data_IF_352421748895
#
_entry.id   IF_352421748895
#
_cell.length_a   1.000
_cell.length_b   1.000
_cell.length_c   1.000
_cell.angle_alpha   90.00
_cell.angle_beta   90.00
_cell.angle_gamma   90.00
#
_symmetry.space_group_name_H-M   'P 1'
#
loop_
_entity.id
_entity.type
_entity.pdbx_description
1 polymer ?
#
# COMPACT_ATOMS: atom_id res chain seq x y z
N UNK A 1 9.27 -36.50 -12.99
CA UNK A 1 7.79 -36.53 -12.38
C UNK A 1 7.40 -35.89 -11.15
N UNK A 2 7.09 -34.71 -11.86
CA UNK A 2 6.62 -33.46 -10.28
C UNK A 2 6.14 -32.48 -11.12
N UNK A 3 4.96 -33.60 -11.77
CA UNK A 3 4.03 -32.50 -12.71
C UNK A 3 2.47 -32.24 -11.68
N UNK A 4 3.04 -31.81 -10.36
CA UNK A 4 1.78 -31.49 -9.32
C UNK A 4 2.22 -30.41 -8.38
N UNK A 5 3.07 -29.89 -8.56
CA UNK A 5 3.38 -29.17 -7.10
C UNK A 5 3.22 -27.33 -7.47
N UNK A 6 2.69 -26.59 -7.38
CA UNK A 6 2.02 -25.82 -7.39
C UNK A 6 2.42 -24.53 -6.32
N UNK A 7 3.18 -23.79 -6.62
CA UNK A 7 3.17 -21.90 -5.99
C UNK A 7 1.66 -21.56 -5.59
N UNK A 8 1.73 -21.25 -4.60
CA UNK A 8 0.85 -20.58 -3.91
C UNK A 8 0.30 -19.39 -5.04
N UNK A 9 1.04 -18.56 -5.81
CA UNK A 9 0.10 -18.43 -7.09
C UNK A 9 -0.80 -18.94 -7.70
N UNK A 10 -0.04 -20.27 -8.33
CA UNK A 10 -0.32 -21.32 -9.13
C UNK A 10 -1.46 -21.68 -8.31
N UNK A 11 -2.19 -21.98 -7.34
CA UNK A 11 -3.01 -22.71 -6.69
C UNK A 11 -3.92 -21.17 -6.76
N UNK A 12 -3.96 -20.38 -6.40
CA UNK A 12 -5.23 -18.76 -6.36
C UNK A 12 -5.65 -18.53 -7.82
N UNK A 13 -4.28 -18.87 -8.67
CA UNK A 13 -4.71 -18.21 -9.75
C UNK A 13 -5.51 -19.42 -10.89
N UNK A 14 -5.28 -20.76 -10.81
CA UNK A 14 -5.84 -21.93 -11.38
C UNK A 14 -7.55 -21.98 -11.16
N UNK A 15 -7.39 -21.73 -9.70
CA UNK A 15 -8.93 -21.68 -8.76
C UNK A 15 -9.94 -20.60 -9.70
N UNK A 16 -9.36 -19.58 -10.10
CA UNK A 16 -10.02 -18.63 -10.68
C UNK A 16 -9.89 -18.64 -12.38
N UNK A 17 -9.60 -19.69 -12.91
CA UNK A 17 -9.54 -19.66 -14.78
C UNK A 17 -10.94 -20.02 -14.77
N UNK A 18 -11.76 -19.67 -15.46
CA UNK A 18 -13.17 -19.56 -16.33
C UNK A 18 -12.99 -20.53 -17.58
N UNK A 19 -12.14 -19.92 -18.55
CA UNK A 19 -11.92 -20.35 -19.79
C UNK A 19 -10.46 -20.35 -19.69
N UNK A 20 -9.87 -20.64 -21.34
CA UNK A 20 -8.77 -20.38 -21.77
C UNK A 20 -8.97 -20.35 -23.34
N UNK A 21 -8.73 -19.09 -23.71
CA UNK A 21 -8.39 -18.77 -25.32
C UNK A 21 -7.66 -19.94 -25.66
N UNK A 22 -7.93 -20.25 -27.05
CA UNK A 22 -6.55 -21.43 -27.57
C UNK A 22 -5.22 -20.52 -28.06
N UNK A 23 -4.14 -20.50 -27.60
CA UNK A 23 -2.95 -19.88 -27.81
C UNK A 23 -3.44 -18.50 -26.98
N UNK A 24 -3.71 -18.22 -26.61
CA UNK A 24 -4.20 -16.60 -25.83
C UNK A 24 -4.45 -16.93 -24.01
N UNK A 25 -4.99 -15.50 -24.11
CA UNK A 25 -5.02 -15.14 -22.32
C UNK A 25 -6.03 -16.34 -21.75
N UNK A 26 -6.10 -16.25 -20.56
CA UNK A 26 -7.09 -16.48 -19.34
C UNK A 26 -8.35 -16.16 -19.19
N UNK A 27 -9.36 -16.37 -19.16
CA UNK A 27 -10.38 -15.73 -18.29
C UNK A 27 -10.74 -15.98 -16.74
N UNK A 28 -9.92 -14.84 -16.31
CA UNK A 28 -10.02 -15.15 -14.65
C UNK A 28 -11.33 -14.42 -14.34
N UNK A 29 -12.13 -15.54 -13.25
CA UNK A 29 -13.27 -14.38 -12.43
C UNK A 29 -12.25 -13.63 -11.27
N UNK A 30 -13.08 -12.59 -10.79
CA UNK A 30 -13.04 -11.70 -9.95
C UNK A 30 -14.01 -12.08 -8.58
N UNK A 31 -13.50 -12.04 -7.62
CA UNK A 31 -14.42 -11.71 -6.49
C UNK A 31 -14.74 -10.85 -5.94
N UNK A 32 -13.50 -10.30 -5.98
CA UNK A 32 -14.42 -8.30 -5.62
C UNK A 32 -13.41 -7.36 -6.52
N UNK A 33 -14.02 -6.63 -6.45
CA UNK A 33 -14.12 -5.34 -7.27
C UNK A 33 -14.28 -4.33 -6.15
N UNK A 34 -13.21 -3.71 -5.99
CA UNK A 34 -12.71 -2.46 -5.39
C UNK A 34 -12.76 -1.15 -6.25
N UNK A 35 -13.49 0.11 -5.80
CA UNK A 35 -14.14 1.04 -6.87
C UNK A 35 -13.47 2.32 -5.83
N UNK A 36 -13.12 3.65 -6.69
CA UNK A 36 -13.38 4.91 -5.95
C UNK A 36 -13.36 5.72 -6.87
N UNK A 37 -13.32 7.30 -6.59
CA UNK A 37 -14.26 8.61 -7.40
C UNK A 37 -13.17 8.19 -9.22
N UNK A 38 -11.88 8.40 -8.62
CA UNK A 38 -11.00 8.82 -9.87
C UNK A 38 -11.18 7.79 -11.26
N UNK A 39 -11.65 6.67 -11.12
CA UNK A 39 -11.26 5.64 -12.05
C UNK A 39 -12.45 4.85 -12.88
N UNK A 40 -13.41 5.18 -11.84
CA UNK A 40 -14.90 4.72 -11.84
C UNK A 40 -15.82 5.21 -12.74
N UNK A 41 -15.87 6.49 -12.64
CA UNK A 41 -17.03 7.12 -13.61
C UNK A 41 -16.77 6.82 -14.91
N UNK A 42 -15.28 6.88 -15.29
CA UNK A 42 -15.61 6.39 -17.22
C UNK A 42 -15.99 5.07 -17.16
N UNK A 43 -15.95 4.25 -16.48
CA UNK A 43 -15.84 3.14 -16.57
C UNK A 43 -17.97 2.74 -16.59
N UNK A 44 -18.20 3.36 -15.45
CA UNK A 44 -19.83 3.63 -15.66
C UNK A 44 -20.52 4.16 -16.84
N UNK A 45 -19.98 5.31 -17.12
CA UNK A 45 -19.97 6.02 -18.50
C UNK A 45 -19.79 5.20 -19.87
N UNK A 46 -18.79 4.45 -20.16
CA UNK A 46 -19.31 3.12 -20.82
C UNK A 46 -19.77 1.98 -20.92
N UNK A 47 -20.44 1.67 -19.65
CA UNK A 47 -21.37 0.32 -19.83
C UNK A 47 -22.63 1.07 -20.09
N UNK A 48 -23.01 2.48 -19.74
CA UNK A 48 -24.03 3.14 -20.15
C UNK A 48 -24.45 3.58 -21.69
N UNK A 49 -23.18 3.86 -22.28
CA UNK A 49 -23.17 4.08 -24.01
C UNK A 49 -23.36 2.63 -24.34
N UNK A 50 -23.26 2.03 -24.15
CA UNK A 50 -23.40 0.42 -24.56
C UNK A 50 -24.76 -0.45 -24.21
N UNK A 51 -25.34 0.25 -23.01
CA UNK A 51 -26.63 -0.64 -22.77
C UNK A 51 -26.30 -1.47 -21.78
N UNK A 52 -25.25 -1.90 -21.41
CA UNK A 52 -24.90 -2.99 -20.34
C UNK A 52 -25.02 -2.26 -18.95
N UNK A 53 -25.24 -3.57 -18.34
CA UNK A 53 -25.49 -3.79 -16.81
C UNK A 53 -24.30 -3.93 -16.45
N UNK A 54 -24.54 -3.99 -14.83
CA UNK A 54 -23.53 -4.21 -13.98
C UNK A 54 -23.97 -5.76 -13.40
N UNK A 55 -22.85 -6.67 -13.82
CA UNK A 55 -23.69 -8.39 -13.50
C UNK A 55 -23.78 -8.57 -12.38
N UNK A 56 -22.62 -7.96 -11.47
CA UNK A 56 -22.79 -8.52 -9.79
C UNK A 56 -22.30 -7.36 -8.82
N UNK A 57 -23.19 -6.14 -8.59
CA UNK A 57 -23.18 -5.49 -8.20
C UNK A 57 -22.83 -5.37 -6.37
N UNK A 58 -23.36 -6.70 -5.97
CA UNK A 58 -22.57 -6.80 -4.61
C UNK A 58 -21.19 -7.94 -4.41
N UNK A 59 -20.61 -7.70 -5.37
CA UNK A 59 -19.14 -8.01 -5.17
C UNK A 59 -18.33 -6.73 -5.86
N UNK A 60 -19.17 -5.83 -5.68
CA UNK A 60 -18.34 -4.14 -6.15
C UNK A 60 -18.12 -3.69 -4.45
N UNK A 61 -17.55 -3.14 -4.16
CA UNK A 61 -17.12 -2.04 -2.98
C UNK A 61 -16.60 -0.45 -3.39
N UNK A 62 -17.27 0.21 -2.87
CA UNK A 62 -16.55 1.72 -3.18
C UNK A 62 -16.56 2.72 -2.05
N UNK A 63 -15.23 3.44 -1.76
CA UNK A 63 -14.71 4.47 -1.30
C UNK A 63 -14.89 5.43 -2.09
N UNK A 64 -14.64 7.19 -1.72
CA UNK A 64 -14.01 7.81 -1.89
C UNK A 64 -12.48 8.46 -0.76
N UNK A 65 -11.86 8.34 -1.33
CA UNK A 65 -10.22 8.40 -1.09
C UNK A 65 -9.10 9.32 -1.29
N UNK A 66 -9.61 9.59 -2.38
CA UNK A 66 -8.23 10.34 -3.05
C UNK A 66 -8.50 12.06 -3.45
N UNK A 67 -9.29 12.03 -3.62
CA UNK A 67 -10.14 13.57 -4.02
C UNK A 67 -11.26 14.21 -3.00
N UNK A 68 -10.74 13.73 -1.69
CA UNK A 68 -11.23 14.24 -0.41
C UNK A 68 -10.45 14.94 0.52
N UNK A 69 -10.92 15.85 0.91
CA UNK A 69 -10.36 16.77 1.86
C UNK A 69 -9.74 16.11 3.06
N UNK A 70 -8.59 16.50 3.98
CA UNK A 70 -8.32 15.95 5.24
C UNK A 70 -8.24 16.67 6.73
N UNK A 71 -8.90 17.93 6.14
CA UNK A 71 -10.16 19.28 7.04
C UNK A 71 -11.16 19.18 6.99
N UNK A 72 -11.83 19.47 7.85
CA UNK A 72 -13.30 19.88 7.30
C UNK A 72 -13.94 19.07 6.19
N UNK A 73 -14.14 17.56 6.72
CA UNK A 73 -14.60 16.71 5.54
C UNK A 73 -16.12 16.90 5.76
N UNK A 74 -16.96 17.52 7.10
CA UNK A 74 -18.11 17.77 7.13
C UNK A 74 -18.53 18.93 6.10
N UNK A 75 -17.60 19.76 5.60
CA UNK A 75 -18.04 20.99 4.59
C UNK A 75 -17.87 20.27 2.94
N UNK A 76 -18.99 21.21 2.08
CA UNK A 76 -18.66 20.55 0.83
C UNK A 76 -17.28 20.79 0.83
N UNK A 77 -17.09 20.04 -0.45
CA UNK A 77 -15.46 19.88 -1.36
C UNK A 77 -15.51 21.04 -1.84
N UNK A 78 -14.75 22.23 -1.20
CA UNK A 78 -14.43 23.40 -2.52
C UNK A 78 -13.52 23.48 -4.13
N UNK A 79 -13.03 22.32 -4.29
CA UNK A 79 -12.56 22.44 -5.34
C UNK A 79 -13.87 21.51 -6.27
N UNK A 80 -13.66 21.84 -7.05
CA UNK A 80 -15.44 21.54 -8.28
C UNK A 80 -14.96 20.48 -8.58
N UNK A 81 -13.83 19.70 -9.44
CA UNK A 81 -13.32 18.66 -10.18
C UNK A 81 -13.48 17.62 -9.31
N UNK A 82 -12.87 17.89 -7.98
CA UNK A 82 -12.99 17.15 -6.94
C UNK A 82 -14.04 16.44 -6.11
N UNK A 83 -15.34 17.55 -6.19
CA UNK A 83 -16.67 17.64 -5.64
C UNK A 83 -17.22 16.84 -6.71
N UNK A 84 -17.05 16.76 -8.10
CA UNK A 84 -17.72 16.34 -9.28
C UNK A 84 -18.00 14.92 -9.30
N UNK A 85 -16.61 14.47 -9.07
CA UNK A 85 -15.78 12.75 -9.13
C UNK A 85 -16.49 12.76 -8.09
N UNK A 86 -16.55 13.06 -6.26
CA UNK A 86 -17.31 12.43 -5.47
C UNK A 86 -18.60 12.07 -5.38
N UNK A 87 -18.91 12.92 -6.19
CA UNK A 87 -20.75 13.20 -6.32
C UNK A 87 -20.84 11.96 -7.02
N UNK A 88 -20.02 12.12 -8.37
CA UNK A 88 -20.95 10.81 -9.25
C UNK A 88 -20.76 9.69 -9.13
N UNK A 89 -19.34 9.23 -8.38
CA UNK A 89 -19.35 8.10 -7.52
C UNK A 89 -20.81 7.85 -6.64
N UNK A 90 -21.17 8.68 -5.72
CA UNK A 90 -22.30 8.29 -4.72
C UNK A 90 -23.18 8.43 -5.69
N UNK A 91 -23.71 9.30 -7.16
CA UNK A 91 -24.96 8.59 -7.73
C UNK A 91 -24.62 7.24 -8.62
N UNK A 92 -23.77 6.76 -9.40
CA UNK A 92 -23.54 5.93 -9.80
C UNK A 92 -23.34 4.65 -8.70
N UNK A 93 -23.06 4.60 -7.72
CA UNK A 93 -23.24 3.39 -6.94
C UNK A 93 -25.02 3.22 -6.36
N UNK A 94 -25.47 4.67 -6.20
CA UNK A 94 -27.17 4.25 -5.46
C UNK A 94 -27.68 3.79 -6.71
N UNK A 95 -27.29 4.75 -8.31
CA UNK A 95 -28.32 3.75 -9.30
C UNK A 95 -27.95 2.41 -9.79
N UNK A 96 -26.99 1.59 -9.43
CA UNK A 96 -26.44 0.16 -9.67
C UNK A 96 -26.27 -0.61 -8.26
N UNK A 97 -27.05 -0.06 -7.33
CA UNK A 97 -27.19 -0.53 -5.72
C UNK A 97 -25.39 -1.55 -5.36
N UNK A 98 -24.52 -0.54 -5.23
CA UNK A 98 -23.05 -1.13 -4.69
C UNK A 98 -23.25 -0.19 -3.49
N UNK A 99 -22.52 -0.96 -2.77
CA UNK A 99 -21.66 -0.79 -1.13
C UNK A 99 -21.25 0.50 -1.43
N UNK A 100 -21.65 1.46 -1.00
CA UNK A 100 -20.40 2.81 -0.98
C UNK A 100 -20.09 3.26 0.93
N UNK A 101 -19.19 3.31 1.18
CA UNK A 101 -18.30 3.94 2.26
C UNK A 101 -17.67 4.98 2.22
N UNK A 102 -18.76 6.06 1.63
CA UNK A 102 -18.23 7.61 0.81
C UNK A 102 -18.39 8.16 2.38
N UNK A 103 -17.98 9.86 1.95
CA UNK A 103 -17.91 10.62 3.19
C UNK A 103 -18.88 11.01 4.14
N UNK A 104 -18.78 10.68 5.33
CA UNK A 104 -19.63 10.87 6.51
C UNK A 104 -19.92 9.26 7.17
N UNK A 105 -19.65 8.57 6.36
CA UNK A 105 -19.56 6.78 6.58
C UNK A 105 -19.01 6.68 7.85
N UNK A 106 -18.97 5.88 8.76
CA UNK A 106 -18.36 5.40 9.48
C UNK A 106 -16.94 4.24 9.38
N UNK A 107 -17.39 3.49 8.05
CA UNK A 107 -16.16 3.04 7.62
C UNK A 107 -15.32 3.24 6.27
N UNK A 108 -15.64 4.92 6.25
CA UNK A 108 -15.29 5.94 5.19
C UNK A 108 -13.83 5.48 5.56
N UNK A 109 -12.89 5.66 4.51
CA UNK A 109 -11.18 5.85 4.30
C UNK A 109 -10.45 4.94 3.36
N UNK A 110 -9.04 5.10 2.81
CA UNK A 110 -8.11 4.78 2.19
C UNK A 110 -8.98 2.94 1.33
N UNK A 111 -8.88 2.49 0.17
CA UNK A 111 -9.94 1.94 -0.12
C UNK A 111 -9.15 0.22 0.14
N UNK A 112 -7.64 0.26 -0.14
CA UNK A 112 -6.73 -0.63 0.23
C UNK A 112 -6.91 -0.95 1.79
N UNK A 113 -7.45 -0.17 2.80
CA UNK A 113 -7.29 0.26 3.90
C UNK A 113 -8.54 -0.27 4.61
N UNK A 114 -9.61 -0.14 4.29
CA UNK A 114 -11.02 -0.46 4.54
C UNK A 114 -11.66 -1.84 4.21
N UNK A 115 -10.93 -2.32 3.05
CA UNK A 115 -11.58 -3.44 2.68
C UNK A 115 -10.41 -4.71 3.30
N UNK A 116 -9.43 -4.84 3.60
CA UNK A 116 -8.88 -6.00 5.08
C UNK A 116 -9.73 -5.36 6.58
N UNK A 117 -9.47 -3.68 6.78
CA UNK A 117 -10.46 -3.80 7.79
C UNK A 117 -11.57 -4.70 8.37
N UNK A 118 -12.66 -4.05 7.31
CA UNK A 118 -14.09 -4.75 7.13
C UNK A 118 -14.06 -6.40 6.64
N UNK A 119 -13.44 -6.83 6.54
CA UNK A 119 -13.21 -8.56 6.61
C UNK A 119 -13.42 -8.73 5.02
N UNK A 120 -13.66 -7.84 4.10
CA UNK A 120 -13.83 -7.64 2.85
C UNK A 120 -12.72 -8.96 1.49
N UNK A 121 -11.29 -8.33 2.21
CA UNK A 121 -10.34 -9.15 1.83
C UNK A 121 -10.30 -10.50 2.81
N UNK A 122 -9.87 -12.07 1.78
CA UNK A 122 -9.84 -12.90 1.94
C UNK A 122 -8.85 -13.76 1.74
N UNK A 123 -8.43 -14.89 2.48
CA UNK A 123 -7.23 -15.29 1.53
C UNK A 123 -7.79 -16.70 0.24
N UNK A 124 -6.96 -16.45 -0.62
CA UNK A 124 -7.74 -16.92 -1.82
C UNK A 124 -8.40 -16.31 -2.84
N UNK A 125 -8.83 -15.42 -2.49
CA UNK A 125 -9.47 -14.38 -3.54
C UNK A 125 -8.80 -13.90 -4.83
N UNK A 126 -9.52 -13.41 -5.75
CA UNK A 126 -9.10 -12.52 -7.09
C UNK A 126 -9.59 -11.34 -6.61
N UNK A 127 -8.60 -9.93 -6.62
CA UNK A 127 -9.01 -8.60 -5.89
C UNK A 127 -8.91 -7.63 -6.83
N UNK A 128 -9.32 -6.78 -7.64
CA UNK A 128 -8.77 -5.54 -8.72
C UNK A 128 -9.72 -4.12 -8.03
N UNK A 129 -8.78 -3.38 -8.38
CA UNK A 129 -9.51 -1.78 -8.08
C UNK A 129 -8.53 -1.15 -9.67
N UNK A 130 -9.10 0.35 -9.87
CA UNK A 130 -8.23 0.87 -10.71
C UNK A 130 -7.47 1.77 -10.05
N UNK A 131 -6.87 1.04 -8.83
CA UNK A 131 -5.10 1.78 -8.06
C UNK A 131 -4.10 0.33 -8.63
N UNK A 132 -3.00 1.04 -8.68
CA UNK A 132 -1.88 -0.12 -8.77
C UNK A 132 -1.58 -0.59 -6.99
N UNK A 133 -1.65 -0.20 -6.14
CA UNK A 133 -1.74 -0.38 -4.85
C UNK A 133 -2.89 -1.39 -4.32
N UNK A 134 -3.49 -2.28 -5.43
CA UNK A 134 -4.33 -3.27 -5.22
C UNK A 134 -3.60 -4.58 -4.64
N UNK A 135 -2.47 -4.34 -5.25
CA UNK A 135 -0.95 -5.32 -4.64
C UNK A 135 -1.66 -5.41 -3.07
N UNK A 136 -1.45 -4.68 -2.21
CA UNK A 136 -1.67 -4.67 -0.55
C UNK A 136 -2.47 -5.91 -0.14
N UNK A 137 -3.61 -6.25 -0.92
CA UNK A 137 -4.18 -7.43 -0.30
C UNK A 137 -4.21 -8.66 -0.71
N UNK A 138 -2.29 -9.40 -1.74
CA UNK A 138 -1.81 -10.11 -1.84
C UNK A 138 -1.19 -10.22 0.05
N UNK A 139 -1.44 -9.40 1.01
CA UNK A 139 -0.59 -10.13 2.23
C UNK A 139 -1.47 -11.21 2.90
N UNK A 140 -3.05 -11.47 2.41
CA UNK A 140 -3.86 -12.50 2.88
C UNK A 140 -3.83 -13.29 1.82
N UNK A 141 -2.72 -14.02 0.77
CA UNK A 141 -2.65 -14.72 0.06
C UNK A 141 -3.83 -14.86 -0.94
N UNK A 142 -4.20 -13.13 -1.22
CA UNK A 142 -5.08 -13.22 -2.66
C UNK A 142 -3.97 -12.44 -3.75
N UNK A 143 -4.82 -13.36 -4.74
CA UNK A 143 -4.49 -12.83 -5.91
C UNK A 143 -4.86 -11.10 -6.18
N UNK A 144 -3.99 -9.83 -6.14
CA UNK A 144 -4.19 -8.91 -5.97
C UNK A 144 -4.00 -7.95 -6.91
N UNK A 145 -4.09 -7.13 -7.59
CA UNK A 145 -3.88 -6.19 -8.40
C UNK A 145 -4.36 -5.36 -9.21
N UNK A 146 -3.80 -3.97 -9.46
CA UNK A 146 -4.36 -2.62 -10.53
C UNK A 146 -4.92 -3.19 -11.53
N UNK A 147 -5.44 -2.20 -12.44
CA UNK A 147 -6.41 -2.94 -13.53
C UNK A 147 -6.29 -1.29 -13.95
N UNK A 148 -6.92 -0.95 -15.23
CA UNK A 148 -6.91 -0.05 -16.00
C UNK A 148 -8.65 0.18 -16.77
N UNK A 149 -8.72 1.29 -16.90
CA UNK A 149 -9.93 2.07 -16.63
C UNK A 149 -11.32 1.03 -17.53
N UNK A 150 -10.92 0.97 -18.50
CA UNK A 150 -11.43 -0.06 -19.89
C UNK A 150 -11.77 -1.58 -19.32
N UNK A 151 -10.47 -2.00 -18.39
CA UNK A 151 -10.51 -3.37 -17.73
C UNK A 151 -11.74 -3.77 -16.27
N UNK A 152 -11.79 -2.14 -15.53
CA UNK A 152 -12.95 -1.22 -14.72
C UNK A 152 -14.26 -1.79 -14.84
N UNK A 153 -14.35 -1.52 -16.54
CA UNK A 153 -15.92 -1.84 -16.97
C UNK A 153 -15.96 -2.86 -17.35
N UNK A 154 -14.80 -3.94 -18.33
CA UNK A 154 -15.29 -5.35 -18.70
C UNK A 154 -15.37 -5.96 -16.91
N UNK A 155 -15.24 -5.54 -16.35
CA UNK A 155 -15.30 -6.31 -14.58
C UNK A 155 -16.72 -6.14 -14.17
N UNK A 156 -17.12 -4.97 -14.32
CA UNK A 156 -18.48 -4.59 -13.77
C UNK A 156 -19.54 -5.37 -15.42
N UNK A 157 -19.04 -5.32 -16.26
CA UNK A 157 -19.80 -5.94 -17.46
C UNK A 157 -19.99 -7.56 -17.21
N UNK A 158 -19.09 -8.17 -16.66
CA UNK A 158 -18.78 -9.88 -17.05
C UNK A 158 -18.12 -10.39 -15.25
N UNK A 159 -17.31 -9.68 -14.93
CA UNK A 159 -16.87 -10.01 -13.33
C UNK A 159 -15.70 -11.00 -13.83
N UNK A 160 -15.41 -11.03 -14.82
CA UNK A 160 -13.95 -11.63 -15.64
C UNK A 160 -13.34 -10.66 -16.22
N UNK A 161 -11.89 -10.88 -16.31
CA UNK A 161 -10.49 -10.32 -17.10
C UNK A 161 -10.00 -11.09 -17.93
N UNK A 162 -9.78 -11.21 -19.30
CA UNK A 162 -8.78 -11.71 -20.02
C UNK A 162 -7.59 -11.22 -19.74
N UNK A 163 -6.72 -12.09 -18.94
CA UNK A 163 -5.54 -11.86 -19.04
C UNK A 163 -4.20 -13.21 -19.10
N UNK A 164 -2.81 -12.29 -19.52
CA UNK A 164 -1.78 -13.43 -19.40
C UNK A 164 -1.17 -14.02 -18.39
N UNK A 165 -1.21 -15.04 -17.78
CA UNK A 165 -0.52 -15.92 -16.54
C UNK A 165 0.66 -14.94 -16.69
N UNK A 166 0.87 -14.24 -14.95
CA UNK A 166 2.05 -13.55 -15.05
C UNK A 166 3.24 -14.48 -14.47
N UNK A 167 4.64 -14.24 -15.07
CA UNK A 167 5.93 -15.62 -13.99
C UNK A 167 5.51 -15.17 -12.44
N UNK A 168 5.88 -16.40 -12.13
CA UNK A 168 6.34 -16.48 -10.86
C UNK A 168 7.43 -16.32 -10.36
N UNK A 169 7.68 -15.17 -8.86
CA UNK A 169 9.16 -15.23 -8.78
C UNK A 169 8.87 -15.11 -7.08
N UNK A 170 9.64 -15.81 -6.25
CA UNK A 170 9.80 -15.91 -5.10
C UNK A 170 10.91 -15.04 -4.49
N UNK A 171 10.94 -14.07 -3.69
CA UNK A 171 12.04 -13.12 -2.97
C UNK A 171 11.58 -14.06 -1.08
N UNK A 172 12.78 -14.59 -0.57
CA UNK A 172 12.61 -14.86 0.81
C UNK A 172 13.88 -14.15 1.57
N UNK A 173 13.50 -13.58 2.84
CA UNK A 173 13.92 -12.69 3.80
C UNK A 173 14.33 -14.44 5.12
N UNK A 174 15.70 -13.98 5.81
CA UNK A 174 15.69 -14.98 6.45
C UNK A 174 16.40 -14.18 7.61
N UNK A 175 16.31 -14.87 8.88
CA UNK A 175 17.67 -13.97 9.82
C UNK A 175 16.63 -13.55 10.84
N UNK A 176 17.35 -12.60 11.47
CA UNK A 176 17.27 -11.22 12.61
C UNK A 176 17.30 -10.12 12.20
N UNK A 177 16.42 -9.35 11.95
CA UNK A 177 16.27 -7.96 11.50
C UNK A 177 17.22 -7.23 12.39
N UNK A 178 17.82 -6.16 11.92
CA UNK A 178 18.36 -5.43 13.06
C UNK A 178 17.48 -4.45 14.19
N UNK A 179 17.30 -3.28 15.07
CA UNK A 179 16.78 -2.98 15.67
C UNK A 179 16.09 -1.72 14.86
N UNK A 180 15.05 -1.88 15.29
CA UNK A 180 14.38 -0.33 14.66
C UNK A 180 14.03 -0.55 13.28
N UNK A 181 14.22 -1.51 12.40
CA UNK A 181 13.82 -2.11 11.04
C UNK A 181 12.43 -2.40 11.50
N UNK A 182 11.75 -1.91 10.16
CA UNK A 182 10.06 -2.09 10.03
C UNK A 182 9.83 -2.61 8.68
N UNK A 183 8.35 -2.65 8.66
CA UNK A 183 7.90 -3.59 6.82
C UNK A 183 8.75 -2.75 5.86
N UNK A 184 8.67 -1.50 6.06
CA UNK A 184 8.91 -0.35 5.21
C UNK A 184 10.22 -0.64 4.84
N UNK A 185 11.20 -0.26 5.37
CA UNK A 185 12.35 -0.84 5.83
C UNK A 185 13.08 -2.16 4.39
N UNK A 186 11.95 -3.02 4.87
CA UNK A 186 12.81 -4.48 4.24
C UNK A 186 11.97 -4.35 2.66
N UNK A 187 11.10 -3.65 2.68
CA UNK A 187 10.66 -3.78 1.35
C UNK A 187 11.43 -2.73 0.13
N UNK A 188 11.67 -1.34 0.95
CA UNK A 188 12.92 -0.79 0.31
C UNK A 188 14.16 -0.78 0.43
N UNK A 189 14.52 -2.08 1.64
CA UNK A 189 16.19 -2.65 0.56
C UNK A 189 15.61 -3.61 -0.58
N UNK A 190 14.94 -4.59 -0.71
CA UNK A 190 14.86 -4.96 -1.81
C UNK A 190 14.41 -4.53 -3.05
N UNK A 191 13.44 -3.48 -3.09
CA UNK A 191 13.42 -2.24 -4.14
C UNK A 191 14.68 -1.73 -4.83
N UNK A 192 15.60 -1.99 -3.47
CA UNK A 192 17.34 -1.10 -3.79
C UNK A 192 18.04 -1.73 -4.10
N UNK A 193 17.78 -3.40 -4.45
CA UNK A 193 18.45 -4.11 -4.57
C UNK A 193 18.13 -4.96 -5.68
N UNK A 194 16.78 -4.69 -6.32
CA UNK A 194 16.08 -5.64 -7.57
C UNK A 194 15.94 -4.61 -8.69
N UNK A 195 16.07 -3.07 -8.12
CA UNK A 195 15.77 -1.70 -9.36
C UNK A 195 14.45 -1.83 -9.06
N UNK A 196 13.43 -0.61 -9.86
CA UNK A 196 11.92 -0.56 -10.06
C UNK A 196 11.83 -1.57 -11.31
N UNK A 197 12.39 -1.95 -11.85
CA UNK A 197 11.90 -3.04 -13.13
C UNK A 197 12.20 -4.58 -12.45
N UNK A 198 12.96 -4.93 -11.30
CA UNK A 198 13.16 -6.54 -11.39
C UNK A 198 11.99 -7.11 -10.94
N UNK A 199 10.85 -6.43 -10.65
CA UNK A 199 9.91 -7.75 -10.69
C UNK A 199 8.93 -7.52 -12.10
N UNK A 200 9.37 -6.72 -13.57
CA UNK A 200 8.48 -6.83 -14.37
C UNK A 200 7.98 -7.99 -14.90
N UNK A 201 6.68 -8.22 -15.37
CA UNK A 201 6.47 -9.57 -15.36
C UNK A 201 6.13 -10.70 -14.74
N UNK A 202 6.37 -10.49 -13.19
CA UNK A 202 6.69 -11.28 -12.20
C UNK A 202 5.11 -10.92 -10.95
N UNK A 203 4.60 -12.17 -10.40
CA UNK A 203 3.74 -11.65 -9.60
C UNK A 203 4.55 -12.58 -8.21
N UNK A 204 4.86 -11.77 -7.17
CA UNK A 204 5.98 -12.05 -6.16
C UNK A 204 5.49 -12.97 -4.91
N UNK A 205 6.07 -13.78 -4.90
CA UNK A 205 5.65 -14.66 -3.72
C UNK A 205 6.97 -14.04 -2.36
N UNK A 206 6.65 -13.28 -1.41
CA UNK A 206 7.44 -13.49 0.06
C UNK A 206 7.38 -14.12 0.68
N UNK A 207 8.35 -14.76 1.16
CA UNK A 207 8.86 -15.94 2.12
C UNK A 207 9.88 -16.25 3.27
N UNK A 208 9.95 -16.79 3.99
CA UNK A 208 11.07 -16.82 5.25
C UNK A 208 10.61 -15.95 6.37
N UNK A 209 11.34 -16.56 7.41
CA UNK A 209 10.83 -16.32 8.89
C UNK A 209 10.56 -14.59 9.43
N UNK A 210 11.50 -13.62 8.41
CA UNK A 210 10.81 -12.58 8.43
C UNK A 210 9.34 -11.96 8.19
N UNK A 211 8.87 -12.30 6.99
CA UNK A 211 7.88 -12.35 6.49
C UNK A 211 6.73 -13.21 7.41
N UNK A 212 7.14 -14.68 7.93
CA UNK A 212 5.79 -15.36 8.66
C UNK A 212 5.86 -14.88 10.10
N UNK A 213 6.84 -13.90 10.46
CA UNK A 213 6.67 -13.20 11.91
C UNK A 213 6.84 -11.80 11.93
N UNK A 214 6.32 -11.13 10.64
CA UNK A 214 5.51 -9.86 10.45
C UNK A 214 3.81 -10.19 10.64
N UNK A 215 3.81 -8.68 11.11
CA UNK A 215 2.15 -8.27 11.33
C UNK A 215 1.32 -7.89 10.39
N UNK A 216 0.09 -8.39 10.17
CA UNK A 216 -0.41 -8.18 8.69
C UNK A 216 -0.44 -6.74 8.45
N UNK A 217 -0.26 -5.84 9.38
CA UNK A 217 -0.23 -4.07 9.05
C UNK A 217 1.12 -4.40 8.22
N UNK A 218 2.46 -4.99 8.70
CA UNK A 218 3.59 -5.04 7.69
C UNK A 218 3.53 -5.93 6.76
N UNK A 219 2.90 -6.53 6.67
CA UNK A 219 2.75 -8.12 5.35
C UNK A 219 1.85 -6.92 4.53
N UNK A 220 0.88 -6.21 4.51
CA UNK A 220 0.24 -5.35 3.57
C UNK A 220 1.00 -3.89 3.22
N UNK A 221 2.23 -3.38 3.85
CA UNK A 221 2.72 -3.04 3.36
C UNK A 221 4.07 -3.24 2.54
N UNK A 222 4.78 -4.58 2.89
CA UNK A 222 5.28 -5.22 1.94
C UNK A 222 4.69 -5.43 0.74
N UNK A 223 3.44 -6.01 0.36
CA UNK A 223 2.82 -6.39 -0.93
C UNK A 223 2.39 -5.11 -1.34
N UNK A 224 2.04 -3.98 -0.69
CA UNK A 224 1.59 -2.66 -0.81
C UNK A 224 2.85 -1.96 -1.87
N UNK A 225 4.27 -2.18 -1.35
CA UNK A 225 5.16 -1.78 -2.59
C UNK A 225 5.66 -2.71 -3.41
N UNK A 226 5.57 -4.08 -3.53
CA UNK A 226 5.52 -4.91 -4.23
C UNK A 226 5.78 -4.47 -6.53
N UNK A 227 4.62 -3.41 -6.57
CA UNK A 227 4.55 -2.63 -7.54
C UNK A 227 5.88 -1.73 -7.22
N UNK A 228 6.31 -1.31 -6.89
CA UNK A 228 7.58 -0.34 -7.41
C UNK A 228 8.94 -0.61 -7.23
N UNK A 229 9.12 -2.60 -7.40
CA UNK A 229 9.74 -3.08 -8.28
C UNK A 229 9.29 -3.72 -9.62
N UNK A 230 8.23 -3.11 -9.90
CA UNK A 230 7.42 -3.36 -11.54
C UNK A 230 6.87 -5.00 -11.43
N UNK A 231 6.61 -5.48 -10.33
CA UNK A 231 5.83 -6.83 -10.30
C UNK A 231 4.19 -6.44 -10.46
N UNK A 232 3.77 -7.10 -10.54
CA UNK A 232 2.22 -7.07 -11.19
C UNK A 232 1.50 -7.27 -9.86
N UNK A 233 1.89 -7.90 -8.73
CA UNK A 233 1.02 -8.02 -7.41
C UNK A 233 2.29 -8.60 -6.48
N UNK A 234 2.16 -8.74 -5.10
CA UNK A 234 2.67 -9.24 -4.01
C UNK A 234 1.87 -10.22 -2.98
N UNK A 235 2.54 -11.55 -2.78
CA UNK A 235 1.89 -12.04 -1.93
C UNK A 235 2.43 -12.43 -0.47
N UNK A 236 1.62 -13.33 -0.01
CA UNK A 236 2.22 -13.72 1.27
C UNK A 236 1.21 -14.62 1.77
N UNK A 237 1.86 -16.22 1.96
CA UNK A 237 1.05 -17.06 2.09
C UNK A 237 0.36 -17.08 3.49
N UNK A 238 -1.34 -17.29 3.74
CA UNK A 238 -2.02 -16.83 4.62
C UNK A 238 -1.52 -17.85 5.76
N UNK A 239 -1.74 -17.61 6.92
CA UNK A 239 -1.09 -18.42 8.31
C UNK A 239 -2.32 -18.19 9.69
N UNK A 240 -2.01 -18.20 10.60
CA UNK A 240 -2.51 -18.08 11.65
C UNK A 240 -2.79 -16.44 12.15
N UNK A 241 -1.45 -15.77 11.69
CA UNK A 241 -1.53 -14.28 12.04
C UNK A 241 -3.00 -13.60 10.62
N UNK A 242 -3.16 -14.03 9.94
CA UNK A 242 -4.22 -13.76 9.05
C UNK A 242 -5.08 -14.24 9.14
N UNK A 243 -5.28 -15.42 9.68
CA UNK A 243 -6.77 -16.07 10.21
C UNK A 243 -7.48 -15.29 11.14
N UNK A 244 -6.58 -14.76 12.07
CA UNK A 244 -6.91 -14.36 13.62
C UNK A 244 -6.86 -12.57 13.02
N UNK A 245 -6.45 -12.05 12.52
CA UNK A 245 -6.34 -10.93 11.82
C UNK A 245 -7.92 -10.61 11.19
N UNK A 246 -7.84 -11.68 10.16
CA UNK A 246 -9.73 -11.69 9.60
C UNK A 246 -10.76 -11.70 10.21
N UNK A 247 -10.72 -12.70 11.46
CA UNK A 247 -11.40 -13.49 12.77
C UNK A 247 -12.78 -12.13 12.89
N UNK A 248 -14.11 -12.35 13.23
CA UNK A 248 -14.78 -11.57 13.71
C UNK A 248 -15.19 -10.16 12.86
N UNK A 249 -14.45 -9.70 11.49
CA UNK A 249 -14.61 -8.60 11.27
C UNK A 249 -15.77 -8.86 10.30
N UNK A 250 -16.31 -7.78 10.12
CA UNK A 250 -17.90 -7.16 9.59
C UNK A 250 -18.51 -8.06 8.94
N UNK A 251 -16.97 -8.26 7.64
CA UNK A 251 -17.71 -8.96 6.27
C UNK A 251 -16.89 -10.65 6.28
N UNK A 252 -15.61 -11.04 7.26
CA UNK A 252 -15.70 -11.99 7.73
C UNK A 252 -16.10 -13.27 7.84
N UNK A 253 -16.21 -14.80 7.24
CA UNK A 253 -16.82 -15.67 7.11
C UNK A 253 -17.27 -15.84 8.88
N UNK A 254 -18.45 -16.83 9.24
CA UNK A 254 -18.81 -16.81 11.11
C UNK A 254 -19.70 -18.57 10.54
N UNK A 255 -19.19 -19.19 11.66
CA UNK A 255 -19.92 -19.90 12.27
C UNK A 255 -19.23 -21.50 11.21
N UNK A 256 -20.07 -21.95 10.81
CA UNK A 256 -19.65 -23.23 9.87
C UNK A 256 -19.28 -22.61 8.60
N UNK A 257 -19.45 -21.65 8.31
CA UNK A 257 -18.49 -21.25 6.91
C UNK A 257 -17.46 -20.44 7.46
N UNK A 258 -16.70 -20.21 8.30
CA UNK A 258 -15.53 -19.91 9.39
C UNK A 258 -14.83 -21.45 9.25
N UNK A 259 -14.99 -22.37 9.97
CA UNK A 259 -13.95 -23.42 9.39
C UNK A 259 -13.93 -24.06 8.16
N UNK A 260 -15.20 -24.20 7.36
CA UNK A 260 -14.86 -24.46 6.24
C UNK A 260 -13.74 -23.51 5.32
N UNK A 261 -13.95 -22.28 5.83
CA UNK A 261 -12.53 -21.18 5.23
C UNK A 261 -11.55 -21.71 5.72
N UNK A 262 -11.33 -21.86 6.90
CA UNK A 262 -9.58 -22.19 7.60
C UNK A 262 -9.50 -23.10 6.87
N UNK A 263 -9.98 -24.04 6.69
CA UNK A 263 -9.62 -25.53 6.31
C UNK A 263 -9.03 -25.09 4.75
N UNK A 264 -9.87 -24.63 4.12
CA UNK A 264 -9.36 -24.30 2.72
C UNK A 264 -8.08 -23.64 2.50
N UNK A 265 -7.97 -22.43 3.66
CA UNK A 265 -7.08 -21.49 3.85
C UNK A 265 -5.62 -21.97 4.30
N UNK A 266 -5.73 -23.17 4.84
CA UNK A 266 -4.70 -24.10 5.44
C UNK A 266 -4.24 -24.45 4.09
N UNK A 267 -4.75 -25.14 3.06
CA UNK A 267 -4.29 -25.13 1.92
C UNK A 267 -3.40 -24.27 0.82
N UNK A 268 -3.51 -22.95 1.24
CA UNK A 268 -2.96 -21.62 0.46
C UNK A 268 -1.85 -21.63 0.98
N UNK A 269 -0.69 -22.40 0.46
CA UNK A 269 1.13 -22.14 0.73
C UNK A 269 1.30 -22.96 -0.51
N UNK A 270 2.43 -22.72 -0.87
CA UNK A 270 3.50 -23.15 -1.66
C UNK A 270 3.81 -24.56 -1.73
N UNK A 271 3.88 -25.59 -2.10
CA UNK A 271 4.00 -26.78 -2.19
C UNK A 271 5.59 -27.49 -1.83
N UNK A 272 6.07 -27.62 -1.40
CA UNK A 272 7.54 -28.31 -1.08
C UNK A 272 7.89 -28.73 -2.48
N UNK A 273 8.90 -28.31 -2.92
CA UNK A 273 9.96 -28.02 -4.03
C UNK A 273 8.81 -28.14 -5.06
N UNK A 274 7.86 -26.99 -5.18
CA UNK A 274 7.41 -26.25 -6.21
C UNK A 274 8.62 -25.50 -6.69
N UNK A 275 8.45 -25.30 -8.16
CA UNK A 275 9.33 -23.81 -9.21
C UNK A 275 8.71 -23.10 -9.00
N UNK A 276 9.58 -21.72 -9.35
CA UNK A 276 9.56 -20.29 -9.39
C UNK A 276 9.89 -20.32 -10.77
N UNK A 277 9.71 -19.25 -11.86
CA UNK A 277 10.33 -18.71 -12.76
C UNK A 277 11.80 -18.21 -12.25
N UNK A 278 11.85 -17.36 -11.13
CA UNK A 278 12.82 -16.56 -10.37
C UNK A 278 12.54 -16.89 -9.01
N UNK A 279 14.25 -16.78 -8.30
CA UNK A 279 14.10 -17.24 -6.72
C UNK A 279 15.24 -15.87 -6.64
N UNK A 280 14.57 -15.38 -5.34
CA UNK A 280 16.18 -14.29 -4.54
C UNK A 280 15.77 -14.29 -2.74
N UNK A 281 16.87 -13.89 -2.37
CA UNK A 281 17.32 -14.54 -1.25
C UNK A 281 18.32 -13.68 -0.21
N UNK A 282 17.58 -13.31 0.46
CA UNK A 282 18.13 -11.90 1.34
C UNK A 282 18.39 -12.31 2.89
N UNK A 283 20.03 -11.86 3.81
CA UNK A 283 19.96 -12.36 4.79
C UNK A 283 19.20 -10.81 5.02
N UNK A 284 18.31 -10.80 6.66
CA UNK A 284 17.56 -10.00 7.41
C UNK A 284 18.81 -9.06 8.25
N UNK A 285 20.06 -9.75 8.57
CA UNK A 285 21.34 -9.23 9.05
C UNK A 285 21.63 -7.60 8.32
N UNK A 286 21.31 -7.61 7.25
CA UNK A 286 22.13 -6.53 6.17
C UNK A 286 21.04 -5.69 5.88
N UNK A 287 19.59 -5.92 6.40
CA UNK A 287 18.54 -4.77 6.62
C UNK A 287 18.69 -3.77 7.59
N UNK A 288 18.78 -2.33 7.75
CA UNK A 288 18.73 -1.40 8.45
C UNK A 288 17.71 -0.39 8.08
N UNK A 289 17.14 0.54 9.10
CA UNK A 289 16.40 1.32 8.61
C UNK A 289 16.71 1.94 7.51
N UNK A 290 16.09 2.45 5.93
CA UNK A 290 15.93 2.55 4.82
C UNK A 290 15.54 4.46 4.88
N UNK A 291 16.05 4.61 3.72
CA UNK A 291 15.53 6.17 2.89
C UNK A 291 15.91 5.94 1.73
N UNK A 292 15.12 6.85 0.92
CA UNK A 292 15.41 6.98 -0.78
C UNK A 292 16.33 8.56 -0.61
N UNK A 293 17.07 8.70 -1.32
CA UNK A 293 17.51 9.85 -1.94
C UNK A 293 17.48 10.47 -2.98
N UNK A 294 16.87 9.57 -3.45
CA UNK A 294 16.10 10.09 -5.42
C UNK A 294 15.16 10.10 -5.71
N UNK A 295 14.46 10.46 -7.19
CA UNK A 295 13.22 10.27 -7.12
C UNK A 295 12.38 8.88 -7.78
N UNK A 296 13.13 7.88 -6.81
CA UNK A 296 12.36 6.77 -7.21
C UNK A 296 12.11 5.92 -6.19
N UNK A 297 11.88 4.94 -5.65
CA UNK A 297 11.82 3.72 -4.82
C UNK A 297 13.17 3.04 -4.66
N UNK A 298 13.99 2.95 -5.78
CA UNK A 298 14.84 1.80 -6.22
C UNK A 298 16.38 2.27 -5.85
N UNK A 299 16.05 4.05 -5.88
CA UNK A 299 17.45 4.92 -5.13
C UNK A 299 16.87 4.59 -3.64
N UNK A 300 17.23 3.69 -3.15
CA UNK A 300 17.06 3.44 -1.60
C UNK A 300 18.41 3.46 -0.79
N UNK A 301 19.15 3.46 0.24
CA UNK A 301 20.18 3.74 1.27
C UNK A 301 19.59 3.50 2.86
N UNK A 302 20.69 3.35 3.37
CA UNK A 302 20.31 2.72 4.67
C UNK A 302 20.77 3.97 5.33
N UNK A 303 19.89 4.24 6.45
CA UNK A 303 20.41 5.86 7.03
C UNK A 303 21.78 6.03 7.42
N UNK A 304 22.56 5.07 7.74
CA UNK A 304 23.95 5.01 8.00
C UNK A 304 25.01 5.21 6.98
N UNK A 305 24.15 5.26 5.42
CA UNK A 305 25.56 5.14 4.40
C UNK A 305 25.47 6.27 3.88
N UNK A 306 26.32 7.31 3.00
CA UNK A 306 26.37 8.22 2.17
C UNK A 306 25.67 7.99 1.32
N UNK A 307 24.94 9.06 0.19
CA UNK A 307 24.55 9.26 -0.79
C UNK A 307 25.60 8.86 -1.80
N UNK A 308 25.32 7.75 -2.72
CA UNK A 308 26.63 7.38 -3.70
C UNK A 308 27.06 8.48 -5.22
N UNK A 309 27.44 8.20 -5.50
CA UNK A 309 28.09 8.66 -6.85
C UNK A 309 27.08 7.66 -7.70
N UNK A 310 26.46 8.82 -8.77
CA UNK A 310 25.23 8.64 -9.96
C UNK A 310 25.93 7.67 -10.70
N UNK A 311 25.51 6.56 -11.00
CA UNK A 311 26.09 5.70 -12.12
C UNK A 311 25.59 6.36 -13.59
N UNK A 312 24.62 6.79 -13.74
CA UNK A 312 24.23 7.21 -14.93
C UNK A 312 23.47 8.82 -14.80
N UNK A 313 22.78 9.05 -15.91
CA UNK A 313 22.16 10.43 -16.33
C UNK A 313 20.83 10.50 -15.35
N UNK A 314 20.52 9.72 -15.36
CA UNK A 314 18.67 9.51 -14.67
C UNK A 314 19.21 9.87 -12.98
N UNK A 315 20.03 8.95 -12.68
CA UNK A 315 20.27 9.34 -10.91
C UNK A 315 20.89 11.02 -10.96
N UNK A 316 22.21 11.07 -12.11
CA UNK A 316 22.63 12.73 -11.73
C UNK A 316 21.15 13.58 -12.12
N UNK A 317 20.37 13.42 -12.64
CA UNK A 317 19.17 14.20 -12.68
C UNK A 317 18.46 14.19 -11.41
N UNK A 318 18.09 13.16 -11.13
CA UNK A 318 17.37 12.82 -9.81
C UNK A 318 18.25 13.66 -8.73
N UNK A 319 19.30 13.22 -8.52
CA UNK A 319 20.13 13.95 -7.15
C UNK A 319 20.29 15.64 -7.72
N UNK A 320 20.29 16.24 -8.78
CA UNK A 320 20.36 17.56 -8.90
C UNK A 320 18.49 17.91 -8.16
N UNK A 321 17.61 17.16 -8.78
CA UNK A 321 16.48 17.74 -8.35
C UNK A 321 15.70 17.24 -6.99
N UNK A 322 16.58 16.95 -6.20
CA UNK A 322 16.77 16.30 -4.75
C UNK A 322 17.34 17.32 -4.16
N UNK A 323 18.01 18.16 -4.93
CA UNK A 323 19.15 19.05 -4.22
C UNK A 323 20.34 18.26 -3.28
N UNK A 324 21.03 17.15 -3.63
CA UNK A 324 21.61 16.72 -2.83
C UNK A 324 23.38 15.67 -3.90
N UNK A 325 24.11 15.62 -2.71
CA UNK A 325 25.36 15.39 -3.87
C UNK A 325 26.26 14.29 -3.16
N UNK A 326 26.77 13.41 -3.84
CA UNK A 326 27.63 12.49 -3.47
C UNK A 326 28.27 12.28 -2.62
N UNK A 327 28.32 11.47 -1.28
CA UNK A 327 29.39 11.59 -0.13
C UNK A 327 28.57 12.33 0.80
N UNK A 328 27.27 13.00 0.45
CA UNK A 328 26.29 13.89 1.59
C UNK A 328 26.22 12.85 2.52
N UNK A 329 25.86 13.17 4.05
CA UNK A 329 24.97 11.97 5.24
C UNK A 329 23.36 12.04 4.79
N UNK A 330 22.98 11.48 5.31
CA UNK A 330 21.36 11.77 5.36
C UNK A 330 21.02 12.93 6.63
N UNK A 331 22.18 12.74 7.53
CA UNK A 331 21.98 13.61 8.78
C UNK A 331 22.17 14.84 8.60
N UNK A 332 22.40 15.24 7.56
CA UNK A 332 23.18 16.46 6.77
C UNK A 332 21.90 17.46 6.38
N UNK A 333 21.03 16.01 6.04
CA UNK A 333 19.29 17.35 5.15
C UNK A 333 18.87 17.35 6.27
N UNK A 334 18.08 18.77 6.12
CA UNK A 334 16.92 19.59 6.82
C UNK A 334 15.77 19.01 6.62
N UNK A 335 14.98 18.70 7.38
CA UNK A 335 13.42 18.49 6.96
C UNK A 335 12.28 19.15 7.84
N UNK A 336 11.53 20.12 6.37
CA UNK A 336 10.54 20.94 6.58
C UNK A 336 9.37 20.44 6.75
N UNK A 337 8.97 18.80 6.51
CA UNK A 337 7.71 18.34 6.52
C UNK A 337 7.73 16.82 6.94
N UNK A 338 6.81 16.49 7.76
CA UNK A 338 7.09 14.73 7.56
C UNK A 338 5.48 14.49 7.38
N UNK A 339 5.34 12.93 6.80
CA UNK A 339 4.19 12.87 6.64
C UNK A 339 3.86 11.30 6.80
N UNK A 340 2.48 11.08 8.08
CA UNK A 340 3.06 9.68 8.04
C UNK A 340 1.18 9.15 7.70
N UNK A 341 1.06 8.23 6.72
CA UNK A 341 -0.14 8.16 6.45
C UNK A 341 0.05 7.43 4.92
N UNK A 342 -1.06 7.48 4.09
CA UNK A 342 -1.15 6.99 2.85
C UNK A 342 -1.55 5.18 2.82
N UNK A 343 -2.09 4.63 1.88
CA UNK A 343 -2.19 3.10 2.03
C UNK A 343 -0.99 2.28 2.31
N UNK A 344 -0.07 2.56 1.99
CA UNK A 344 1.51 2.04 2.68
C UNK A 344 1.42 1.75 4.10
N UNK A 345 1.50 3.08 4.94
CA UNK A 345 1.62 3.34 6.65
C UNK A 345 0.63 4.28 6.91
N UNK A 346 -1.02 3.90 7.11
CA UNK A 346 -2.06 4.42 7.98
C UNK A 346 -2.81 3.70 8.51
N UNK A 347 -1.83 2.75 9.30
CA UNK A 347 -2.96 1.78 10.21
C UNK A 347 -2.72 2.17 11.69
N UNK A 348 -3.34 1.39 12.56
CA UNK A 348 -3.14 1.65 13.97
C UNK A 348 -1.90 1.60 14.48
N UNK A 349 -0.97 0.06 13.73
CA UNK A 349 0.09 -0.08 14.35
C UNK A 349 1.47 0.99 14.04
N UNK A 350 1.43 1.58 12.77
CA UNK A 350 2.50 2.28 12.16
C UNK A 350 2.21 3.59 13.52
N UNK A 351 0.77 3.91 13.50
CA UNK A 351 0.89 4.95 14.31
C UNK A 351 1.03 4.93 15.78
N UNK A 352 1.08 3.66 16.39
CA UNK A 352 1.12 2.91 17.61
C UNK A 352 3.31 3.33 17.81
N UNK A 353 3.48 2.57 16.74
CA UNK A 353 5.18 2.38 16.31
C UNK A 353 5.61 4.20 16.29
N UNK A 354 5.00 5.27 15.74
CA UNK A 354 5.64 6.15 16.01
C UNK A 354 5.20 7.00 17.76
N UNK A 355 4.02 7.07 17.94
CA UNK A 355 3.55 7.32 19.41
C UNK A 355 4.32 7.21 20.13
N UNK A 356 5.16 5.94 20.25
CA UNK A 356 5.57 5.08 21.45
C UNK A 356 7.19 5.75 21.33
N UNK A 357 7.43 6.25 19.78
CA UNK A 357 8.56 6.69 19.91
C UNK A 357 8.54 9.28 20.18
N UNK A 358 7.69 9.13 20.00
CA UNK A 358 7.63 10.73 20.11
C UNK A 358 7.28 10.77 21.81
N UNK A 359 6.40 9.90 22.66
CA UNK A 359 5.75 10.47 23.53
C UNK A 359 7.02 10.91 24.40
N UNK A 360 6.42 12.25 24.89
CA UNK A 360 7.53 12.91 25.94
C UNK A 360 8.11 13.62 25.30
N UNK A 361 8.65 13.86 23.83
CA UNK A 361 9.08 14.68 23.40
C UNK A 361 8.26 15.88 22.58
N UNK A 362 8.90 16.65 21.93
CA UNK A 362 8.72 18.13 21.08
C UNK A 362 9.01 17.51 19.73
N UNK A 363 8.29 17.57 18.31
CA UNK A 363 8.94 18.10 17.48
C UNK A 363 9.67 19.37 17.04
N UNK A 364 10.49 19.24 15.98
CA UNK A 364 11.49 20.34 15.58
C UNK A 364 10.61 21.27 15.30
N UNK A 365 10.54 22.62 16.02
CA UNK A 365 10.24 23.80 15.08
C UNK A 365 10.09 24.50 13.91
N UNK A 366 11.35 23.74 13.75
CA UNK A 366 11.64 23.71 11.67
C UNK A 366 10.33 22.58 10.72
N UNK A 367 9.82 21.87 11.47
CA UNK A 367 9.35 21.25 10.87
C UNK A 367 7.18 20.95 11.19
N UNK A 368 6.71 20.91 10.14
CA UNK A 368 5.68 20.47 9.88
C UNK A 368 4.89 19.08 9.70
N UNK A 369 4.48 18.25 10.65
CA UNK A 369 4.23 17.21 10.92
C UNK A 369 2.96 16.49 11.01
N UNK A 370 2.22 15.76 9.58
CA UNK A 370 1.44 14.94 9.81
C UNK A 370 1.11 13.93 9.98
N UNK A 371 -0.36 13.78 10.62
CA UNK A 371 -0.85 12.44 11.08
C UNK A 371 -1.94 11.98 10.03
N UNK A 372 -2.05 11.45 9.04
CA UNK A 372 -3.05 11.34 8.60
C UNK A 372 -3.57 9.22 8.17
N UNK A 373 -4.46 9.19 9.35
CA UNK A 373 -5.51 8.26 9.56
C UNK A 373 -6.29 7.77 8.20
N UNK A 374 -5.78 6.13 7.90
CA UNK A 374 -6.29 5.70 6.71
C UNK A 374 -7.49 5.21 6.97
N UNK A 375 -8.43 5.78 7.93
CA UNK A 375 -9.80 4.96 7.59
C UNK A 375 -10.02 5.91 9.18
N UNK A 376 -11.88 5.89 9.43
CA UNK A 376 -12.45 6.21 10.79
C UNK A 376 -12.58 5.52 11.43
N UNK A 377 -12.16 4.30 11.26
CA UNK A 377 -11.17 3.11 12.31
C UNK A 377 -10.48 3.48 12.91
N UNK A 378 -9.56 3.34 11.98
CA UNK A 378 -8.55 4.13 12.92
C UNK A 378 -8.62 5.25 13.70
N UNK A 379 -9.18 6.48 12.51
CA UNK A 379 -9.51 7.68 14.35
C UNK A 379 -10.10 7.10 15.21
N UNK A 380 -10.90 6.38 14.95
CA UNK A 380 -11.45 5.75 16.04
C UNK A 380 -10.88 4.89 17.21
N UNK A 381 -9.39 4.29 16.97
CA UNK A 381 -8.52 3.62 17.44
C UNK A 381 -7.27 4.71 18.11
N UNK A 382 -6.82 5.51 17.46
CA UNK A 382 -5.92 6.76 17.95
C UNK A 382 -6.84 7.72 19.44
N UNK A 383 -8.27 7.73 19.39
CA UNK A 383 -8.56 8.84 20.31
C UNK A 383 -8.88 7.72 21.66
N UNK A 384 -9.47 6.59 21.05
CA UNK A 384 -9.97 5.35 21.87
C UNK A 384 -8.42 4.84 22.99
N UNK A 385 -7.32 4.64 21.89
CA UNK A 385 -5.89 4.51 23.04
C UNK A 385 -5.08 5.64 23.67
N UNK A 386 -6.07 6.96 23.10
CA UNK A 386 -4.78 8.55 23.57
C UNK A 386 -3.53 8.60 22.70
N UNK A 387 -3.39 8.06 21.64
CA UNK A 387 -2.65 8.44 21.14
C UNK A 387 -2.55 9.85 20.37
N UNK A 388 -3.70 10.77 20.41
CA UNK A 388 -4.17 12.03 20.03
C UNK A 388 -3.50 12.55 21.02
N UNK A 389 -3.33 12.53 22.04
CA UNK A 389 -2.50 13.32 22.87
C UNK A 389 -1.28 13.08 22.78
N UNK A 390 -0.98 12.26 22.86
CA UNK A 390 0.62 11.88 22.12
C UNK A 390 1.42 12.99 21.12
N UNK A 391 0.45 12.68 20.25
CA UNK A 391 0.86 13.46 18.55
C UNK A 391 0.32 15.19 18.97
N UNK A 392 -0.64 15.34 19.76
CA UNK A 392 -0.76 16.90 20.22
C UNK A 392 0.36 17.40 20.88
N UNK A 393 0.43 16.84 21.86
CA UNK A 393 2.03 17.44 22.98
C UNK A 393 3.05 17.41 22.02
N UNK A 394 3.43 16.71 21.29
CA UNK A 394 4.27 16.55 20.45
C UNK A 394 4.68 17.52 19.70
N UNK A 395 3.51 17.96 18.89
CA UNK A 395 2.99 18.90 18.02
C UNK A 395 2.46 18.58 16.63
N UNK A 396 2.53 17.51 16.43
CA UNK A 396 2.07 16.72 15.46
C UNK A 396 0.52 17.22 15.10
N UNK A 397 -0.13 17.19 13.97
CA UNK A 397 -1.18 17.86 13.50
C UNK A 397 -1.91 16.35 12.89
N UNK A 398 -3.41 16.01 13.37
CA UNK A 398 -4.16 14.71 13.56
C UNK A 398 -4.57 15.37 12.09
N UNK A 399 -5.01 14.80 10.79
CA UNK A 399 -5.85 14.94 9.87
C UNK A 399 -7.29 13.85 9.88
N UNK A 400 -8.09 13.86 8.66
CA UNK A 400 -9.16 13.30 8.37
C UNK A 400 -8.24 12.31 7.52
N UNK A 401 -9.33 11.13 7.08
CA UNK A 401 -8.98 10.25 6.63
C UNK A 401 -8.83 10.27 5.02
N UNK A 402 -8.28 10.01 4.26
CA UNK A 402 -7.41 9.88 2.71
C UNK A 402 -6.62 10.03 2.37
N UNK A 403 -6.62 10.07 0.86
CA UNK A 403 -4.78 9.87 0.18
C UNK A 403 -3.84 10.82 0.91
N UNK A 404 -4.33 12.17 1.33
CA UNK A 404 -3.61 13.84 1.65
C UNK A 404 -2.41 13.91 1.34
N UNK A 405 -1.36 14.16 1.46
CA UNK A 405 -0.23 14.53 0.77
C UNK A 405 0.38 13.64 0.00
N UNK A 406 0.02 12.37 0.01
CA UNK A 406 0.62 11.12 -1.51
C UNK A 406 0.53 11.78 -2.44
N UNK A 407 -0.63 12.28 -2.71
CA UNK A 407 -0.84 12.64 -4.28
C UNK A 407 -1.23 13.29 -4.82
N UNK A 408 -1.18 14.90 -3.30
CA UNK A 408 -1.70 16.21 -3.62
C UNK A 408 -2.82 16.45 -4.10
N UNK A 409 -3.45 16.09 -4.65
CA UNK A 409 -4.85 16.03 -5.27
C UNK A 409 -5.79 17.03 -4.13
N UNK A 410 -5.11 17.43 -2.96
CA UNK A 410 -5.74 18.33 -2.40
C UNK A 410 -5.36 19.22 -1.90
N UNK A 411 -5.58 19.94 -0.26
CA UNK A 411 -4.85 20.70 -0.13
C UNK A 411 -3.88 20.69 0.77
N UNK A 412 -3.15 19.59 1.04
CA UNK A 412 -2.50 18.88 1.65
C UNK A 412 -1.01 18.45 0.81
N UNK A 413 -0.26 19.92 0.27
CA UNK A 413 0.45 20.22 -0.57
C UNK A 413 2.23 20.41 -0.05
N UNK A 414 3.08 19.75 -0.47
CA UNK A 414 4.94 19.91 0.24
C UNK A 414 5.10 21.33 -0.78
N UNK A 415 5.12 22.08 -0.79
CA UNK A 415 6.26 23.63 -1.22
C UNK A 415 7.65 23.04 -2.23
N UNK A 416 7.34 23.76 -2.96
CA UNK A 416 8.85 23.59 -3.75
C UNK A 416 9.81 23.84 -2.97
N UNK A 417 11.17 23.01 -3.67
CA UNK A 417 12.12 23.30 -2.49
C UNK A 417 12.08 22.63 -1.57
N UNK A 418 11.25 21.99 -0.79
CA UNK A 418 11.22 21.65 0.80
C UNK A 418 11.15 19.89 0.89
N UNK A 419 12.25 19.55 1.87
CA UNK A 419 12.19 18.15 2.54
C UNK A 419 11.47 17.59 3.01
N UNK A 420 10.29 16.42 2.27
CA UNK A 420 9.05 16.03 3.43
C UNK A 420 9.79 14.56 3.58
N UNK A 421 10.18 13.61 4.77
CA UNK A 421 10.15 12.81 5.12
C UNK A 421 8.48 12.35 5.19
N UNK A 422 8.47 10.81 4.25
CA UNK A 422 7.10 10.29 3.92
C UNK A 422 7.31 8.82 3.89
N UNK A 423 5.65 8.52 5.07
CA UNK A 423 5.20 6.72 4.61
C UNK A 423 4.79 6.79 3.52
N UNK A 424 4.64 7.68 2.34
CA UNK A 424 3.85 7.51 1.42
C UNK A 424 4.85 6.33 0.52
N UNK A 425 4.43 5.69 -0.83
CA UNK A 425 5.05 4.63 -1.78
C UNK A 425 5.68 5.03 -2.85
N UNK A 426 5.82 6.64 -3.46
CA UNK A 426 6.45 7.01 -4.44
C UNK A 426 6.39 8.73 -4.05
N UNK A 427 7.90 8.43 -4.84
CA UNK A 427 8.72 9.73 -4.62
C UNK A 427 9.19 10.03 -6.04
N UNK A 428 8.14 10.11 -6.88
CA UNK A 428 8.85 10.68 -8.37
C UNK A 428 8.59 12.23 -7.80
N UNK A 429 9.07 13.13 -9.16
CA UNK A 429 9.02 14.54 -9.19
C UNK A 429 8.06 14.98 -8.95
N UNK A 430 7.91 15.83 -8.31
CA UNK A 430 6.22 17.09 -7.44
C UNK A 430 5.34 15.76 -7.36
N UNK A 431 5.58 14.61 -6.77
CA UNK A 431 4.75 13.65 -6.08
C UNK A 431 3.58 14.43 -5.24
N UNK A 432 4.03 15.07 -3.99
CA UNK A 432 3.55 15.25 -2.58
C UNK A 432 3.25 17.10 -2.90
N UNK A 433 3.69 17.56 -4.65
CA UNK A 433 3.43 19.17 -4.89
C UNK A 433 4.68 19.35 -5.54
N UNK A 434 4.67 20.26 -6.68
CA UNK A 434 5.09 20.85 -7.52
C UNK A 434 6.64 21.16 -6.95
N UNK A 435 7.69 20.07 -7.41
CA UNK A 435 9.26 20.73 -7.26
C UNK A 435 9.29 20.45 -5.58
N UNK A 436 8.43 19.89 -4.64
CA UNK A 436 8.52 19.04 -3.56
C UNK A 436 9.42 18.22 -3.66
N UNK A 437 10.30 17.72 -2.44
CA UNK A 437 11.24 16.74 -2.71
C UNK A 437 10.82 15.14 -1.21
N UNK A 438 10.71 14.57 -2.02
CA UNK A 438 9.98 13.15 -0.97
C UNK A 438 11.06 12.53 -0.76
N UNK A 439 11.55 11.80 0.73
CA UNK A 439 12.30 11.43 1.25
C UNK A 439 11.02 9.96 1.91
N UNK A 440 11.21 9.07 1.03
CA UNK A 440 10.46 7.91 1.80
C UNK A 440 11.13 7.16 3.20
N UNK A 441 10.34 7.14 3.84
CA UNK A 441 10.88 6.27 4.89
C UNK A 441 9.98 5.15 5.51
N UNK A 442 10.02 4.74 6.91
CA UNK A 442 9.42 3.86 7.64
C UNK A 442 8.41 4.75 8.77
N UNK A 443 7.74 4.55 9.23
CA UNK A 443 6.87 5.27 10.22
C UNK A 443 7.82 5.66 11.43
N UNK A 444 8.76 4.69 11.90
CA UNK A 444 9.59 4.98 13.13
C UNK A 444 10.93 6.07 12.56
N UNK A 445 11.08 5.91 11.43
CA UNK A 445 12.35 6.70 10.75
C UNK A 445 11.95 8.37 10.78
N UNK A 446 10.59 8.58 10.43
CA UNK A 446 9.58 9.45 9.98
C UNK A 446 9.55 10.68 11.17
N UNK A 447 8.82 9.49 12.39
CA UNK A 447 8.55 9.86 13.72
C UNK A 447 9.57 10.63 14.04
N UNK A 448 11.21 10.35 14.03
CA UNK A 448 12.56 10.59 14.48
C UNK A 448 13.00 11.68 14.03
N UNK A 449 12.58 12.04 12.13
CA UNK A 449 13.06 13.05 11.78
C UNK A 449 12.66 14.05 12.36
N UNK A 450 11.25 13.88 12.29
CA UNK A 450 9.96 15.06 13.26
C UNK A 450 10.74 15.77 14.32
N UNK A 451 11.44 14.52 15.11
CA UNK A 451 11.75 15.65 16.27
C UNK A 451 13.33 15.95 16.14
N UNK A 452 13.96 15.31 15.33
CA UNK A 452 15.31 15.84 15.68
C UNK A 452 15.07 17.34 14.24
N UNK A 453 14.36 17.47 13.31
CA UNK A 453 14.26 18.10 12.54
C UNK A 453 15.62 17.57 11.26
N UNK A 454 15.61 16.82 11.16
CA UNK A 454 16.86 15.59 9.81
C UNK A 454 16.78 14.35 10.04
N UNK A 455 17.44 13.90 9.03
CA UNK A 455 17.37 12.06 9.02
C UNK A 455 18.45 11.88 9.67
N UNK A 456 18.70 11.15 10.78
CA UNK A 456 19.60 10.63 11.89
C UNK A 456 19.47 8.94 12.04
N UNK A 457 20.66 8.06 12.36
CA UNK A 457 20.71 7.19 12.60
C UNK A 457 20.31 6.85 14.24
N UNK A 458 19.50 6.00 14.42
CA UNK A 458 18.87 5.33 16.03
C UNK A 458 20.34 5.76 17.14
N UNK A 459 20.33 5.48 17.94
CA UNK A 459 21.26 5.27 18.74
C UNK A 459 21.36 3.53 19.03
N UNK A 460 22.42 3.33 19.08
CA UNK A 460 22.18 1.51 19.58
C UNK A 460 21.95 2.01 21.26
N UNK A 461 20.53 0.64 21.45
CA UNK A 461 20.57 0.28 22.60
C UNK A 461 22.00 -0.67 22.93
N UNK A 462 22.68 -0.46 23.90
CA UNK A 462 23.48 -0.74 24.91
C UNK A 462 23.19 -1.72 25.48
#
# INVERSE_FOLDING_TARGET
MNENRKTLFDKVWDAHVVDTVPDGPQVIYIDKHLIHEVTSPQAFAELESRNLEIFRPEQIVATADHNVPTLHQEEPIRDELSRNQVQQLTENCQKNNIELFGLGHQYQGIVHIIAPELGITQPGMSIVCGDSHTSTHGAFGSIAFGIGTSQVAQVFASQCLLLNKPKSMRITVNGKLNDNVQAKDVILYIISKTGTDGGTGYFCEYAGNVFEEMSMEGRMTVCNMSIEMGARGGMIAPDKTTFEYVKGRKFAPQGEEWEEKIAYWNTLKTDEGAVFDQELTFDASDIYPMITYGTNPGMGISIHETIPVPQNESEAKALQYMGLEAGQTPSSIKINYVFIGSCTNARIEDFRSAAQYIKGKSKSDAVKALIVPGSQQVVKQIYEEGLDKIFNDAGFQIRQPGCSACLAMNDDKIPEGEYCVSTSNRNFEGRQGQGSRTILASPLTAAKAAIEGRISAFESLN
#
